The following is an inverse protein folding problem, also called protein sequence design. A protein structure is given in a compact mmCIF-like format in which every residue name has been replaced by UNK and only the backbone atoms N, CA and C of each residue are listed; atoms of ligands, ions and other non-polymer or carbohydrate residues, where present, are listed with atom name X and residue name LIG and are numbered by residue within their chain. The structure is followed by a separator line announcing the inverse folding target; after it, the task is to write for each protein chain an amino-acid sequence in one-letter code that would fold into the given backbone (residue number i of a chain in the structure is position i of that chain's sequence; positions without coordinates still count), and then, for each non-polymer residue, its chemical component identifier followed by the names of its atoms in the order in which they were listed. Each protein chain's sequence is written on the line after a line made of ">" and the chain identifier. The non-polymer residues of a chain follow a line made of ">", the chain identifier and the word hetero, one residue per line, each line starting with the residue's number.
data_IF_117724857159
#
_entry.id   IF_117724857159
#
_cell.length_a   1.000
_cell.length_b   1.000
_cell.length_c   1.000
_cell.angle_alpha   90.00
_cell.angle_beta   90.00
_cell.angle_gamma   90.00
#
_symmetry.space_group_name_H-M   'P 1'
#
loop_
_entity.id
_entity.type
_entity.pdbx_description
1 polymer ?
#
# COMPACT_ATOMS: atom_id res chain seq x y z
N UNK A 1 10.74 -0.74 5.97
CA UNK A 1 10.17 -0.04 7.10
C UNK A 1 9.04 -0.45 8.62
N UNK A 2 9.15 -0.98 9.69
CA UNK A 2 9.10 -1.43 10.74
C UNK A 2 7.98 -0.36 11.21
N UNK A 3 6.30 -0.40 11.74
CA UNK A 3 6.24 0.73 11.93
C UNK A 3 5.76 2.37 11.50
N UNK A 4 4.81 2.26 10.49
CA UNK A 4 4.53 4.00 10.44
C UNK A 4 3.45 4.78 11.26
N UNK A 5 3.11 6.23 11.72
CA UNK A 5 1.47 6.83 11.90
C UNK A 5 2.10 8.26 11.06
N UNK A 6 1.07 8.40 10.48
CA UNK A 6 1.04 9.79 10.45
C UNK A 6 -0.73 10.77 10.45
N UNK A 7 -0.30 11.74 10.47
CA UNK A 7 -2.17 12.51 10.64
C UNK A 7 -1.96 13.91 9.33
N UNK A 8 -2.40 13.89 8.86
CA UNK A 8 -3.72 14.46 7.62
C UNK A 8 -3.47 16.20 8.42
N UNK A 9 -3.01 17.11 7.51
CA UNK A 9 -3.32 18.35 8.33
C UNK A 9 -4.77 19.48 8.65
N UNK A 10 -4.96 18.70 9.76
CA UNK A 10 -6.23 19.31 9.93
C UNK A 10 -6.96 20.89 9.73
N UNK A 11 -6.29 21.59 9.36
CA UNK A 11 -6.65 23.02 9.44
C UNK A 11 -6.29 23.56 7.52
N UNK A 12 -5.68 22.44 6.57
CA UNK A 12 -5.22 22.67 5.38
C UNK A 12 -6.25 22.02 4.63
N UNK A 13 -7.20 22.74 4.22
CA UNK A 13 -8.37 22.23 3.33
C UNK A 13 -7.80 21.75 1.69
N UNK A 14 -7.02 22.21 1.75
CA UNK A 14 -6.10 22.13 0.43
C UNK A 14 -5.90 20.93 0.18
N UNK A 15 -5.90 19.87 0.88
CA UNK A 15 -5.67 18.43 1.63
C UNK A 15 -6.43 17.51 0.64
N UNK A 16 -7.69 18.07 0.46
CA UNK A 16 -9.16 17.54 0.07
C UNK A 16 -8.23 17.28 -1.57
N UNK A 17 -8.95 15.76 -1.59
CA UNK A 17 -8.61 15.69 -3.39
C UNK A 17 -7.23 14.39 -3.43
N UNK A 18 -6.28 14.88 -4.34
CA UNK A 18 -5.00 14.02 -4.28
C UNK A 18 -3.74 14.01 -3.48
N UNK A 19 -3.92 14.67 -2.23
CA UNK A 19 -3.34 14.70 -1.24
C UNK A 19 -3.08 13.13 -0.87
N UNK A 20 -1.53 12.46 -0.55
CA UNK A 20 -1.11 11.46 0.15
C UNK A 20 -0.74 11.42 1.28
N UNK A 21 -0.69 10.78 2.26
CA UNK A 21 0.13 10.67 3.67
C UNK A 21 1.49 9.91 3.42
N UNK A 22 1.61 8.92 2.21
CA UNK A 22 2.40 8.55 2.32
C UNK A 22 2.75 7.78 0.97
N UNK A 23 3.90 8.42 -0.12
CA UNK A 23 4.37 8.04 -1.46
C UNK A 23 5.54 7.29 -1.52
N UNK A 24 5.27 6.46 -2.00
CA UNK A 24 7.28 5.55 -2.72
C UNK A 24 6.94 5.67 -4.17
N UNK A 25 7.67 6.31 -4.61
CA UNK A 25 8.65 6.93 -6.11
C UNK A 25 8.30 5.65 -6.84
N UNK A 26 7.40 5.59 -8.03
CA UNK A 26 7.13 4.18 -9.01
C UNK A 26 8.14 3.78 -9.42
N UNK A 27 9.37 4.21 -9.59
CA UNK A 27 10.39 3.23 -9.85
C UNK A 27 11.56 2.56 -8.87
N UNK A 28 11.05 2.95 -7.36
CA UNK A 28 11.92 1.87 -6.44
C UNK A 28 11.50 0.56 -6.97
N UNK A 29 12.20 -0.40 -6.96
CA UNK A 29 12.32 -1.14 -7.37
C UNK A 29 12.10 -2.81 -5.96
N UNK A 30 12.56 -1.99 -4.21
CA UNK A 30 12.45 -3.19 -3.46
C UNK A 30 11.78 -1.92 -2.53
N UNK A 31 10.50 -2.03 -1.84
CA UNK A 31 9.96 -1.53 -0.66
C UNK A 31 9.36 -2.59 -0.04
N UNK A 32 9.66 -2.54 1.67
CA UNK A 32 9.42 -3.12 2.46
C UNK A 32 8.66 -2.54 3.98
N UNK A 33 7.32 -2.51 4.15
CA UNK A 33 7.00 -1.86 5.14
C UNK A 33 5.76 -3.12 5.17
N UNK A 34 5.51 -2.94 7.13
CA UNK A 34 5.03 -3.38 8.05
C UNK A 34 4.50 -2.71 9.50
N UNK A 35 3.39 -2.97 9.25
CA UNK A 35 2.27 -1.58 9.92
C UNK A 35 2.76 -0.43 9.54
N UNK A 36 1.45 0.29 8.93
CA UNK A 36 1.48 1.68 8.60
C UNK A 36 0.21 2.04 8.89
N UNK A 37 -0.27 3.03 9.48
CA UNK A 37 -1.02 3.91 10.05
C UNK A 37 -1.92 5.36 9.82
N UNK A 38 -2.47 6.34 9.09
CA UNK A 38 -2.69 7.12 8.45
C UNK A 38 -4.50 7.74 9.47
N UNK A 39 -4.14 8.86 9.75
CA UNK A 39 -5.39 9.38 10.21
C UNK A 39 -5.20 10.43 9.58
N UNK A 40 -7.05 10.86 9.88
CA UNK A 40 -7.87 12.07 9.83
C UNK A 40 -8.58 12.58 11.11
N UNK A 41 -8.16 14.07 10.87
CA UNK A 41 -9.21 13.90 12.53
C UNK A 41 -9.78 15.63 12.08
N UNK A 42 -10.49 15.17 10.95
CA UNK A 42 -11.69 16.43 10.40
C UNK A 42 -12.51 15.51 9.95
N UNK A 43 -13.76 15.92 9.81
CA UNK A 43 -15.47 15.74 9.25
C UNK A 43 -14.93 16.17 7.86
N UNK A 44 -14.70 17.20 7.08
CA UNK A 44 -14.91 18.09 6.12
C UNK A 44 -13.79 17.54 4.84
N UNK A 45 -12.68 16.17 5.12
CA UNK A 45 -11.90 16.01 4.44
C UNK A 45 -11.83 15.15 3.97
N UNK A 46 -11.36 14.90 2.42
CA UNK A 46 -11.66 13.75 1.57
C UNK A 46 -10.57 12.96 0.96
N UNK A 47 -9.95 11.91 0.94
CA UNK A 47 -8.60 11.62 0.29
C UNK A 47 -9.11 10.56 -0.39
N UNK A 48 -8.18 10.67 -1.91
CA UNK A 48 -8.30 9.79 -2.47
C UNK A 48 -7.79 8.10 -1.84
N UNK A 49 -6.62 8.79 -1.56
CA UNK A 49 -5.72 7.34 -1.00
C UNK A 49 -4.75 7.78 0.39
N UNK A 50 -4.83 6.47 1.47
CA UNK A 50 -3.62 6.79 2.19
C UNK A 50 -2.36 6.55 2.18
N UNK A 51 -2.20 5.74 1.00
CA UNK A 51 -0.74 5.51 0.92
C UNK A 51 -0.74 5.41 -1.20
N UNK A 52 0.15 5.45 -1.41
CA UNK A 52 0.98 5.23 -2.74
C UNK A 52 1.97 4.40 -3.14
N UNK A 53 2.08 3.70 -3.59
CA UNK A 53 3.47 2.78 -3.47
C UNK A 53 3.81 1.87 -4.85
N UNK A 54 4.79 1.63 -5.09
CA UNK A 54 5.28 1.24 -6.42
C UNK A 54 4.98 -0.78 -6.70
N UNK A 55 4.16 -1.04 -7.76
CA UNK A 55 4.28 -2.61 -8.14
C UNK A 55 5.17 -3.75 -7.35
N UNK A 56 6.36 -2.92 -7.14
CA UNK A 56 7.30 -3.42 -6.21
C UNK A 56 7.22 -4.03 -4.64
N UNK A 57 6.23 -3.01 -4.40
CA UNK A 57 5.86 -2.77 -2.38
C UNK A 57 5.45 -4.11 -2.21
N UNK A 58 6.27 -4.55 -0.81
CA UNK A 58 5.56 -5.59 0.02
C UNK A 58 5.48 -5.16 1.07
N UNK A 59 3.75 -4.64 1.74
CA UNK A 59 3.35 -3.84 2.30
C UNK A 59 2.39 -4.55 3.18
N UNK A 60 2.66 -5.33 4.52
CA UNK A 60 1.58 -5.83 5.51
C UNK A 60 1.16 -4.85 6.49
N UNK A 61 -0.31 -5.08 7.12
CA UNK A 61 -1.09 -4.54 8.06
C UNK A 61 -1.11 -3.19 7.83
N UNK A 62 -1.41 -2.51 6.83
CA UNK A 62 -1.85 -0.89 6.13
C UNK A 62 -3.84 -0.62 7.31
N UNK A 63 -3.31 0.46 7.70
CA UNK A 63 -4.82 1.21 8.50
C UNK A 63 -4.87 2.67 8.14
N UNK A 64 -5.94 3.01 8.16
CA UNK A 64 -6.46 3.98 8.27
C UNK A 64 -7.63 4.26 9.24
N UNK A 65 -7.26 5.81 10.03
CA UNK A 65 -8.34 5.93 11.12
C UNK A 65 -8.88 7.32 10.78
N UNK A 66 -9.90 7.14 11.15
CA UNK A 66 -10.73 8.67 10.75
C UNK A 66 -11.71 9.06 12.38
N UNK A 67 -10.77 9.80 13.08
CA UNK A 67 -10.92 10.02 14.80
C UNK A 67 -13.15 11.03 14.47
N UNK A 68 -12.88 12.43 13.48
CA UNK A 68 -13.75 12.89 13.63
C UNK A 68 -14.37 12.50 11.91
N UNK A 69 -15.63 11.82 11.41
CA UNK A 69 -16.48 11.96 10.86
C UNK A 69 -16.58 10.46 10.45
N UNK A 70 -16.15 9.70 8.83
CA UNK A 70 -16.83 8.68 8.31
C UNK A 70 -15.51 8.21 7.41
N UNK A 71 -15.13 6.25 7.82
CA UNK A 71 -14.26 5.95 7.05
C UNK A 71 -14.40 6.16 5.73
N UNK A 72 -15.47 6.48 4.87
CA UNK A 72 -15.51 7.16 3.59
C UNK A 72 -14.87 8.23 3.02
N UNK A 73 -13.99 8.52 4.03
CA UNK A 73 -13.36 10.00 3.86
C UNK A 73 -12.22 9.70 2.94
N UNK A 74 -11.45 8.25 3.45
CA UNK A 74 -11.08 7.32 2.37
C UNK A 74 -11.37 7.13 1.33
N UNK A 75 -10.99 7.52 -0.16
CA UNK A 75 -11.93 6.52 -1.04
C UNK A 75 -11.04 5.51 -1.26
N UNK A 76 -10.05 5.54 -1.35
CA UNK A 76 -8.81 3.54 -1.15
C UNK A 76 -8.12 3.74 -0.36
N UNK A 77 -7.66 3.03 0.45
CA UNK A 77 -6.55 2.32 1.65
C UNK A 77 -5.29 2.85 0.90
N UNK A 78 -5.11 1.96 0.16
CA UNK A 78 -3.94 2.24 -1.22
C UNK A 78 -3.93 1.87 -2.38
N UNK A 79 -3.12 2.89 -3.08
CA UNK A 79 -3.28 2.77 -4.82
C UNK A 79 -1.67 2.34 -5.13
N UNK A 80 -1.54 1.82 -6.18
CA UNK A 80 -0.39 1.15 -6.35
C UNK A 80 0.04 1.58 -7.94
N UNK A 81 1.39 2.21 -8.01
CA UNK A 81 1.77 2.56 -9.41
C UNK A 81 2.52 1.19 -10.18
N UNK A 82 2.39 1.19 -11.20
CA UNK A 82 2.86 0.05 -12.29
C UNK A 82 2.22 0.24 -14.07
N UNK A 83 2.27 -1.04 -14.38
CA UNK A 83 1.54 -1.68 -15.55
C UNK A 83 -0.28 -0.65 -15.37
N UNK A 84 -0.19 0.47 -14.73
CA UNK A 84 -2.33 0.75 -14.73
C UNK A 84 -1.72 0.97 -13.35
N UNK A 85 -2.59 1.90 -12.76
CA UNK A 85 -2.70 2.47 -11.50
C UNK A 85 -3.78 1.90 -11.02
N UNK A 86 -3.76 1.33 -9.54
CA UNK A 86 -4.80 0.36 -8.72
C UNK A 86 -4.72 1.08 -7.86
N UNK A 87 -6.15 0.68 -7.54
CA UNK A 87 -6.42 1.36 -5.87
C UNK A 87 -7.38 0.09 -4.95
N UNK A 88 -7.05 -0.10 -4.00
CA UNK A 88 -7.52 -1.35 -2.63
C UNK A 88 -8.31 -0.38 -1.87
N UNK A 89 -9.55 -0.86 -1.92
CA UNK A 89 -10.36 -0.42 -0.41
C UNK A 89 -9.72 -1.44 0.57
N UNK A 90 -10.10 -0.69 1.80
CA UNK A 90 -9.76 -1.59 3.03
C UNK A 90 -10.65 -2.83 2.83
N UNK A 91 -10.07 -4.01 3.73
CA UNK A 91 -10.92 -4.99 3.67
C UNK A 91 -12.07 -5.73 4.38
N UNK A 92 -11.46 -4.62 6.12
CA UNK A 92 -12.45 -4.75 7.24
C UNK A 92 -11.95 -3.32 7.72
N UNK A 93 -13.31 -2.28 7.78
CA UNK A 93 -13.74 -1.63 8.60
C UNK A 93 -14.16 -2.05 10.48
N UNK A 94 -14.09 -1.38 11.35
CA UNK A 94 -14.37 -1.51 12.82
C UNK A 94 -14.55 -0.14 13.43
N UNK A 95 -15.65 0.68 13.96
CA UNK A 95 -15.87 2.10 13.72
C UNK A 95 -15.13 2.92 12.86
N UNK A 96 -14.10 3.63 13.51
CA UNK A 96 -13.61 4.52 12.99
C UNK A 96 -12.18 3.95 11.81
N UNK A 97 -11.83 2.83 12.29
CA UNK A 97 -10.55 1.81 11.75
C UNK A 97 -11.28 1.28 10.43
N UNK A 98 -10.14 1.13 9.43
CA UNK A 98 -9.83 0.44 8.60
C UNK A 98 -8.96 -0.16 8.43
N UNK A 99 -8.54 -1.33 7.67
CA UNK A 99 -7.16 -2.24 7.44
C UNK A 99 -7.54 -3.01 6.34
N UNK A 100 -6.24 -2.95 5.48
CA UNK A 100 -5.49 -3.70 4.86
C UNK A 100 -4.79 -5.14 5.55
N UNK A 101 -4.39 -5.92 5.26
CA UNK A 101 -3.47 -6.45 6.30
C UNK A 101 -2.32 -7.13 5.15
N UNK A 102 -2.57 -7.38 3.60
CA UNK A 102 -1.98 -7.14 3.16
C UNK A 102 -2.26 -6.88 1.45
N UNK A 103 -0.95 -6.48 0.85
CA UNK A 103 -1.27 -5.63 -0.70
C UNK A 103 -1.26 -7.18 -1.02
N UNK A 104 -2.67 -7.04 -2.36
CA UNK A 104 -2.39 -8.41 -2.97
C UNK A 104 -1.04 -8.47 -4.24
N UNK A 105 -0.39 -9.67 -3.62
CA UNK A 105 0.64 -9.66 -4.64
C UNK A 105 0.33 -10.31 -5.98
N UNK A 106 0.93 -9.57 -6.77
CA UNK A 106 0.89 -10.97 -8.23
C UNK A 106 1.96 -11.74 -7.84
N UNK A 107 1.88 -12.91 -7.53
CA UNK A 107 2.41 -13.97 -7.92
C UNK A 107 3.53 -13.83 -8.74
N UNK A 108 4.70 -13.78 -8.68
CA UNK A 108 6.06 -13.46 -9.41
C UNK A 108 5.36 -14.75 -10.59
N UNK A 109 5.61 -14.44 -11.58
CA UNK A 109 5.69 -15.19 -12.77
C UNK A 109 7.09 -16.12 -12.63
N UNK A 110 6.75 -17.79 -12.35
CA UNK A 110 6.91 -19.05 -12.13
C UNK A 110 8.04 -18.88 -12.76
N UNK A 111 9.55 -18.86 -12.33
CA UNK A 111 10.75 -19.07 -13.16
C UNK A 111 10.62 -19.90 -13.31
N UNK A 112 11.35 -19.99 -15.07
CA UNK A 112 11.26 -20.81 -16.09
C UNK A 112 12.10 -22.46 -15.19
N UNK A 113 11.70 -23.14 -15.13
CA UNK A 113 12.43 -24.59 -14.70
C UNK A 113 13.81 -24.60 -15.28
N UNK A 114 14.77 -24.35 -14.79
CA UNK A 114 16.18 -24.23 -15.12
C UNK A 114 16.37 -25.73 -15.00
N UNK A 115 16.47 -26.83 -16.27
CA UNK A 115 16.80 -27.93 -16.19
C UNK A 115 18.43 -27.88 -16.15
N UNK A 116 18.49 -28.49 -15.44
CA UNK A 116 20.18 -29.17 -14.96
C UNK A 116 20.34 -30.04 -15.84
N UNK A 117 21.03 -29.81 -16.48
CA UNK A 117 21.26 -31.33 -17.34
C UNK A 117 22.38 -31.98 -17.04
N UNK A 118 22.77 -32.52 -16.27
CA UNK A 118 23.85 -33.19 -15.49
C UNK A 118 24.58 -33.78 -17.03
N UNK A 119 25.53 -32.89 -17.15
CA UNK A 119 26.71 -33.59 -17.92
C UNK A 119 26.90 -34.16 -17.22
N UNK A 120 26.94 -35.75 -17.78
CA UNK A 120 28.09 -36.59 -17.58
C UNK A 120 29.40 -36.67 -17.95
N UNK A 121 30.49 -36.31 -17.26
CA UNK A 121 31.85 -36.26 -17.28
C UNK A 121 32.09 -38.17 -17.53
N UNK A 122 32.54 -38.11 -18.51
CA UNK A 122 33.04 -39.82 -18.57
C UNK A 122 34.74 -40.01 -18.24
N UNK A 123 34.55 -40.70 -17.32
CA UNK A 123 36.32 -40.80 -17.07
C UNK A 123 36.87 -42.03 -17.81
N UNK A 124 37.96 -41.40 -18.56
CA UNK A 124 39.02 -42.80 -19.28
C UNK A 124 39.95 -43.12 -18.34
#
# INVERSE_FOLDING_TARGET
>A
MYFYQCELPYHNDKMSGSAVAYSVAPDVTTHLAQGAGVYIISGNKKVETAFELPESAKVQNLMTVVIIGEPRQFDFLVCVNGNGRRCYKPQACEGIRCVLPALPSRVPPQAPAVFFEKRHVGAQ
#
